data_IF_620900533645
#
_entry.id   IF_620900533645
#
_cell.length_a   1.000
_cell.length_b   1.000
_cell.length_c   1.000
_cell.angle_alpha   90.00
_cell.angle_beta   90.00
_cell.angle_gamma   90.00
#
_symmetry.space_group_name_H-M   'P 1'
#
loop_
_entity.id
_entity.type
_entity.pdbx_description
1 polymer ?
#
# COMPACT_ATOMS: atom_id res chain seq x y z
N UNK A 1 -27.46 -28.11 12.16
CA UNK A 1 -26.69 -29.15 11.53
C UNK A 1 -25.30 -29.36 12.68
N UNK A 2 -25.49 -30.16 13.39
CA UNK A 2 -24.28 -30.60 14.69
C UNK A 2 -23.01 -29.91 14.46
N UNK A 3 -22.21 -29.48 14.66
CA UNK A 3 -20.61 -28.97 14.88
C UNK A 3 -20.24 -30.43 15.99
N UNK A 4 -19.06 -31.21 15.28
CA UNK A 4 -17.90 -32.21 16.06
C UNK A 4 -17.55 -31.69 16.81
N UNK A 5 -17.85 -31.69 18.30
CA UNK A 5 -16.90 -31.43 19.38
C UNK A 5 -15.40 -32.25 19.40
N UNK A 6 -14.07 -31.78 18.57
CA UNK A 6 -12.68 -32.46 18.87
C UNK A 6 -12.16 -31.82 20.50
N UNK A 7 -12.48 -32.89 21.21
CA UNK A 7 -11.28 -32.90 22.72
C UNK A 7 -10.16 -33.85 22.55
N UNK A 8 -9.29 -32.86 22.77
CA UNK A 8 -7.56 -33.49 23.12
C UNK A 8 -7.46 -33.33 24.43
N UNK A 9 -8.23 -34.16 25.13
CA UNK A 9 -7.48 -34.41 26.64
C UNK A 9 -6.39 -35.42 27.38
N UNK A 10 -5.30 -33.91 27.19
CA UNK A 10 -3.87 -34.83 27.83
C UNK A 10 -4.13 -35.88 29.03
N UNK A 11 -4.19 -36.77 29.19
CA UNK A 11 -4.26 -37.55 30.41
C UNK A 11 -3.11 -37.21 31.31
N UNK A 12 -2.48 -36.42 32.51
CA UNK A 12 -1.69 -37.00 33.19
C UNK A 12 -2.47 -37.42 34.54
N UNK A 13 -1.54 -38.81 34.67
CA UNK A 13 -1.78 -39.62 35.78
C UNK A 13 -1.78 -38.74 37.07
N UNK A 14 -2.83 -39.55 38.44
CA UNK A 14 -2.64 -39.19 39.65
C UNK A 14 -4.01 -37.93 39.71
N UNK A 15 -5.17 -38.76 40.22
CA UNK A 15 -6.17 -38.32 41.43
C UNK A 15 -5.78 -36.97 42.28
N UNK A 16 -6.48 -36.38 42.57
CA UNK A 16 -8.29 -36.27 42.15
C UNK A 16 -8.87 -35.05 40.86
N UNK A 17 -9.68 -35.45 40.72
CA UNK A 17 -10.36 -34.74 39.34
C UNK A 17 -11.39 -33.38 39.93
N UNK A 18 -10.22 -32.46 40.46
CA UNK A 18 -11.01 -31.03 39.71
C UNK A 18 -10.05 -29.90 38.88
N UNK A 19 -10.04 -30.55 37.66
CA UNK A 19 -10.07 -30.40 36.45
C UNK A 19 -10.48 -28.91 36.39
N UNK A 20 -9.73 -28.12 36.85
CA UNK A 20 -10.29 -26.10 36.32
C UNK A 20 -9.86 -26.52 34.85
N UNK A 21 -10.87 -26.04 34.30
CA UNK A 21 -11.14 -26.16 32.53
C UNK A 21 -10.46 -24.47 32.94
N UNK A 22 -9.56 -23.80 32.37
CA UNK A 22 -8.85 -22.79 32.10
C UNK A 22 -9.91 -22.67 30.41
N UNK A 23 -11.47 -22.14 30.69
CA UNK A 23 -11.89 -21.26 29.30
C UNK A 23 -10.37 -20.25 29.28
N UNK A 24 -9.79 -20.02 27.66
CA UNK A 24 -10.03 -18.98 27.32
C UNK A 24 -11.08 -18.49 26.30
N UNK A 25 -11.62 -18.00 27.38
CA UNK A 25 -12.63 -16.99 26.51
C UNK A 25 -12.14 -16.25 25.57
N UNK A 26 -11.98 -16.58 24.25
CA UNK A 26 -11.82 -15.31 23.16
C UNK A 26 -13.39 -14.94 23.25
N UNK A 27 -14.02 -14.14 23.71
CA UNK A 27 -15.17 -13.56 23.56
C UNK A 27 -15.48 -12.89 22.22
N UNK A 28 -16.13 -13.12 21.52
CA UNK A 28 -15.93 -13.07 20.05
C UNK A 28 -15.18 -14.02 18.89
N UNK A 29 -15.91 -14.57 18.27
CA UNK A 29 -15.52 -15.30 16.79
C UNK A 29 -14.78 -14.59 16.12
N UNK A 30 -14.31 -13.52 16.12
CA UNK A 30 -13.82 -12.21 15.23
C UNK A 30 -12.14 -13.30 15.44
N UNK A 31 -11.58 -13.94 14.66
CA UNK A 31 -10.26 -13.31 14.33
C UNK A 31 -9.37 -12.24 14.29
N UNK A 32 -8.80 -12.21 14.81
CA UNK A 32 -8.40 -10.36 15.62
C UNK A 32 -7.44 -10.49 13.49
N UNK A 33 -7.84 -9.13 13.54
CA UNK A 33 -7.98 -8.66 11.71
C UNK A 33 -5.94 -9.01 12.11
N UNK A 34 -5.63 -9.84 11.38
CA UNK A 34 -3.90 -9.50 11.12
C UNK A 34 -3.56 -8.74 10.09
N UNK A 35 -2.81 -7.89 10.80
CA UNK A 35 -2.12 -6.92 10.38
C UNK A 35 -0.73 -7.31 9.74
N UNK A 36 -0.49 -7.06 8.01
CA UNK A 36 0.48 -7.97 7.74
C UNK A 36 1.24 -6.73 7.26
N UNK A 37 2.52 -6.68 7.74
CA UNK A 37 3.46 -5.21 7.77
C UNK A 37 3.76 -5.44 6.25
N UNK A 38 4.16 -6.05 5.92
CA UNK A 38 4.52 -6.53 4.10
C UNK A 38 4.39 -6.72 3.45
N UNK A 39 3.56 -6.71 2.02
CA UNK A 39 3.04 -8.11 1.37
C UNK A 39 3.80 -9.39 1.03
N UNK A 40 5.03 -9.38 0.69
CA UNK A 40 5.46 -10.58 0.96
C UNK A 40 5.50 -11.75 2.02
N UNK A 41 5.13 -10.93 3.29
CA UNK A 41 4.67 -12.13 4.31
C UNK A 41 2.68 -12.67 4.02
N UNK A 42 2.53 -11.92 2.97
CA UNK A 42 0.99 -12.19 2.70
C UNK A 42 0.85 -13.68 1.43
N UNK A 43 2.33 -13.85 1.05
CA UNK A 43 2.59 -15.18 0.37
C UNK A 43 2.65 -16.58 0.82
N UNK A 44 2.26 -17.68 0.43
CA UNK A 44 2.12 -18.39 0.83
C UNK A 44 4.06 -19.11 0.73
N UNK A 45 4.41 -20.15 1.84
CA UNK A 45 5.46 -20.52 1.87
C UNK A 45 5.95 -21.60 0.40
N UNK A 46 6.60 -21.10 -0.16
CA UNK A 46 7.48 -21.99 -1.51
C UNK A 46 8.55 -22.52 -1.59
N UNK A 47 8.96 -24.19 -1.11
CA UNK A 47 9.69 -25.09 -1.45
C UNK A 47 10.72 -24.92 -2.55
N UNK A 48 9.65 -24.79 -3.73
CA UNK A 48 10.66 -24.73 -5.03
C UNK A 48 11.06 -25.80 -5.42
N UNK A 49 11.77 -25.92 -6.82
CA UNK A 49 11.57 -27.08 -7.76
C UNK A 49 13.14 -27.92 -6.85
N UNK A 50 13.49 -27.26 -6.36
CA UNK A 50 15.31 -28.06 -6.21
C UNK A 50 14.75 -29.08 -4.65
N UNK A 51 16.08 -29.58 -4.26
CA UNK A 51 15.87 -30.89 -3.32
C UNK A 51 16.66 -30.12 -1.99
N UNK A 52 17.15 -29.50 -1.62
CA UNK A 52 18.16 -29.11 -1.01
C UNK A 52 17.35 -29.36 0.62
N UNK A 53 17.70 -29.41 1.62
CA UNK A 53 17.37 -29.73 2.88
C UNK A 53 17.66 -28.09 3.80
N UNK A 54 16.86 -26.86 2.93
CA UNK A 54 17.23 -25.36 3.96
C UNK A 54 16.31 -25.21 4.60
N UNK A 55 16.55 -25.04 5.88
CA UNK A 55 15.75 -24.79 7.23
C UNK A 55 15.13 -23.56 7.00
N UNK A 56 14.15 -22.81 6.73
CA UNK A 56 14.02 -21.54 6.87
C UNK A 56 12.92 -20.75 7.40
N UNK A 57 12.35 -19.56 7.64
CA UNK A 57 10.95 -19.23 7.99
C UNK A 57 10.05 -18.61 7.05
N UNK A 58 8.78 -18.67 7.22
CA UNK A 58 8.00 -17.90 6.76
C UNK A 58 6.88 -17.27 7.64
N UNK A 59 6.08 -16.37 7.60
CA UNK A 59 5.04 -15.87 7.91
C UNK A 59 3.70 -16.30 7.22
N UNK A 60 3.65 -17.29 8.31
CA UNK A 60 1.71 -17.61 7.95
C UNK A 60 0.77 -16.82 8.53
N UNK A 61 0.06 -16.52 7.61
CA UNK A 61 -1.30 -15.40 7.59
C UNK A 61 -2.41 -16.18 8.33
N UNK A 62 -2.11 -17.60 8.42
CA UNK A 62 -3.23 -18.74 9.04
C UNK A 62 -2.96 -18.41 11.28
N UNK A 63 -1.86 -18.61 11.16
CA UNK A 63 -1.79 -18.65 12.79
C UNK A 63 -1.25 -17.48 12.83
N UNK A 64 -0.81 -16.38 12.15
CA UNK A 64 -0.47 -15.00 12.35
C UNK A 64 0.99 -14.85 13.09
N UNK A 65 1.46 -16.20 12.47
CA UNK A 65 3.35 -16.18 13.04
C UNK A 65 3.85 -16.48 12.05
N UNK A 66 5.34 -16.54 12.48
CA UNK A 66 6.61 -16.48 11.70
C UNK A 66 6.50 -17.86 12.11
N UNK A 67 6.86 -19.47 11.50
CA UNK A 67 7.03 -20.64 11.17
C UNK A 67 7.98 -21.13 10.20
N UNK A 68 8.75 -22.40 10.80
CA UNK A 68 9.55 -22.94 9.86
C UNK A 68 9.41 -23.55 8.68
N UNK A 69 10.24 -24.09 7.70
CA UNK A 69 9.72 -24.94 6.60
C UNK A 69 11.01 -25.13 5.99
N UNK A 70 10.82 -26.44 5.35
CA UNK A 70 12.19 -27.04 3.90
C UNK A 70 11.98 -26.37 2.82
N UNK A 71 13.03 -25.33 2.52
CA UNK A 71 13.93 -24.42 1.12
C UNK A 71 14.70 -25.68 0.74
N UNK A 72 14.08 -26.13 -0.74
CA UNK A 72 14.57 -26.70 -1.80
C UNK A 72 15.76 -26.03 -2.09
N UNK A 73 15.91 -25.19 -2.12
CA UNK A 73 17.05 -24.17 -2.36
C UNK A 73 17.67 -23.19 -3.51
N UNK A 74 16.09 -23.62 -3.99
CA UNK A 74 16.35 -22.68 -5.45
C UNK A 74 14.76 -22.07 -5.71
N UNK A 75 14.80 -20.94 -6.59
CA UNK A 75 13.13 -20.18 -6.70
C UNK A 75 12.70 -20.00 -5.22
N UNK A 76 11.51 -20.45 -5.28
CA UNK A 76 10.49 -19.82 -4.43
C UNK A 76 9.76 -18.79 -4.55
N UNK A 77 9.36 -18.12 -3.08
CA UNK A 77 9.08 -16.14 -2.99
C UNK A 77 9.74 -16.37 -2.13
N UNK A 78 9.25 -14.58 -1.82
CA UNK A 78 9.57 -13.24 -0.90
C UNK A 78 9.27 -13.96 0.63
N UNK A 79 8.65 -14.86 0.55
CA UNK A 79 8.41 -14.82 2.48
C UNK A 79 8.90 -16.17 2.56
N UNK A 80 10.52 -15.94 2.51
CA UNK A 80 11.54 -16.72 3.16
C UNK A 80 12.51 -16.39 3.40
N UNK A 81 12.54 -16.40 4.70
CA UNK A 81 13.65 -15.74 5.58
C UNK A 81 14.43 -16.36 6.19
N UNK A 82 15.73 -16.24 6.46
CA UNK A 82 17.07 -17.11 7.10
C UNK A 82 16.80 -17.45 8.67
N UNK A 83 16.18 -16.59 9.17
CA UNK A 83 15.81 -16.54 10.98
C UNK A 83 14.75 -16.13 10.98
N UNK A 84 14.42 -16.59 12.11
CA UNK A 84 12.87 -16.14 12.77
C UNK A 84 12.74 -14.60 12.74
N UNK A 85 13.99 -14.05 13.67
CA UNK A 85 13.53 -12.77 14.02
C UNK A 85 13.47 -11.82 12.50
N UNK A 86 14.25 -12.51 11.27
CA UNK A 86 14.09 -11.50 9.94
C UNK A 86 12.43 -11.78 9.65
N UNK A 87 12.25 -12.78 9.94
CA UNK A 87 10.73 -12.69 9.40
C UNK A 87 9.94 -12.02 10.41
N UNK A 88 10.01 -12.11 11.96
CA UNK A 88 9.11 -11.14 12.20
C UNK A 88 9.15 -9.60 12.14
N UNK A 89 10.58 -9.62 11.57
CA UNK A 89 10.90 -8.15 11.65
C UNK A 89 10.19 -7.94 10.74
N UNK A 90 9.99 -8.70 9.17
CA UNK A 90 9.99 -8.07 8.10
C UNK A 90 7.78 -8.01 7.99
N UNK A 91 7.36 -9.04 8.96
CA UNK A 91 6.14 -8.89 8.87
C UNK A 91 4.92 -9.03 10.37
N UNK A 92 5.67 -9.03 11.09
CA UNK A 92 4.34 -8.29 12.44
C UNK A 92 5.13 -6.68 12.46
N UNK A 93 3.51 -6.29 12.76
CA UNK A 93 3.60 -5.25 13.38
C UNK A 93 4.00 -5.16 14.71
N UNK A 94 4.83 -4.02 14.66
CA UNK A 94 5.41 -3.65 16.42
C UNK A 94 4.65 -2.81 17.10
N UNK A 95 4.57 -1.95 18.01
CA UNK A 95 4.16 -1.07 18.80
C UNK A 95 5.18 0.04 18.04
N UNK A 96 6.70 0.15 17.52
CA UNK A 96 7.90 0.75 17.22
C UNK A 96 7.64 1.28 15.69
N UNK A 97 6.63 -0.07 14.93
CA UNK A 97 6.52 0.03 13.60
C UNK A 97 5.10 0.93 13.02
N UNK A 98 5.75 2.26 12.71
CA UNK A 98 3.99 2.71 12.03
C UNK A 98 3.81 2.36 10.97
N UNK A 99 1.85 1.80 10.72
CA UNK A 99 1.52 1.30 9.55
C UNK A 99 1.85 2.93 8.86
N UNK A 100 1.81 3.73 9.19
CA UNK A 100 1.71 5.41 8.45
C UNK A 100 2.88 5.56 7.72
N UNK A 101 3.96 4.88 7.27
CA UNK A 101 5.28 5.38 6.55
C UNK A 101 5.08 4.64 5.29
N UNK A 102 3.95 3.40 5.42
CA UNK A 102 4.15 2.68 3.95
C UNK A 102 3.36 3.57 3.19
N UNK A 103 3.58 2.90 1.69
CA UNK A 103 2.55 3.52 0.56
C UNK A 103 1.09 2.38 0.44
N UNK A 104 0.31 3.08 -0.32
CA UNK A 104 -1.44 2.36 -0.25
C UNK A 104 -0.69 1.23 -1.37
N UNK A 105 -1.30 -0.19 -0.45
CA UNK A 105 -1.28 -1.35 -1.55
C UNK A 105 -2.16 -1.97 -1.68
N UNK A 106 -3.02 -1.83 -2.97
CA UNK A 106 -4.42 -2.25 -3.49
C UNK A 106 -4.07 -3.92 -3.30
N UNK A 107 -2.66 -4.60 -3.80
CA UNK A 107 -2.34 -6.03 -3.66
C UNK A 107 -2.81 -6.84 -5.26
N UNK A 108 -2.67 -7.72 -5.42
CA UNK A 108 -3.14 -8.41 -6.30
C UNK A 108 -4.75 -8.81 -6.44
N UNK A 109 -5.43 -8.62 -5.45
CA UNK A 109 -6.97 -9.39 -6.03
C UNK A 109 -7.32 -8.30 -6.57
N UNK A 110 -8.63 -8.26 -7.46
CA UNK A 110 -9.86 -7.44 -8.18
C UNK A 110 -10.21 -7.22 -7.83
N UNK A 111 -11.00 -6.86 -6.66
CA UNK A 111 -11.78 -6.46 -5.74
C UNK A 111 -11.65 -4.73 -5.50
N UNK A 112 -12.84 -3.87 -5.32
CA UNK A 112 -13.30 -2.65 -5.67
C UNK A 112 -13.45 -2.59 -3.77
N UNK A 113 -12.59 -2.82 -3.32
CA UNK A 113 -12.88 -2.92 -1.31
C UNK A 113 -12.67 -1.24 -1.38
N UNK A 114 -13.49 -0.14 -0.84
CA UNK A 114 -13.17 1.43 -0.48
C UNK A 114 -12.52 0.70 1.02
N UNK A 115 -11.40 1.44 1.30
CA UNK A 115 -10.17 1.44 2.62
C UNK A 115 -9.69 2.80 2.19
N UNK A 116 -8.96 3.38 3.30
CA UNK A 116 -8.45 4.33 3.79
C UNK A 116 -6.74 3.87 4.14
N UNK A 117 -5.76 4.66 3.56
CA UNK A 117 -4.57 4.63 4.08
C UNK A 117 -3.68 6.14 4.33
N UNK A 118 -2.86 6.31 5.74
CA UNK A 118 -2.22 7.51 5.48
C UNK A 118 -1.14 7.81 4.34
N UNK A 119 -2.03 8.86 3.49
CA UNK A 119 -0.23 9.82 2.90
C UNK A 119 0.73 10.48 3.90
N UNK A 120 2.04 9.57 3.98
CA UNK A 120 2.52 10.34 4.53
C UNK A 120 2.98 11.61 3.83
N UNK A 121 3.20 11.86 2.25
CA UNK A 121 4.05 13.28 2.25
C UNK A 121 2.94 14.30 2.39
N UNK A 122 1.12 13.86 2.18
CA UNK A 122 0.17 14.89 2.54
C UNK A 122 0.18 15.26 3.89
N UNK A 123 0.42 14.06 4.91
CA UNK A 123 -0.08 14.39 6.16
C UNK A 123 -1.36 14.22 6.04
N UNK A 124 -1.78 12.81 4.76
CA UNK A 124 -3.48 13.08 5.01
C UNK A 124 -4.14 11.52 5.40
N UNK A 125 -5.09 11.04 5.52
CA UNK A 125 -5.43 9.85 5.56
C UNK A 125 -6.69 10.16 4.07
N UNK A 126 -6.12 9.36 3.25
CA UNK A 126 -6.95 8.98 1.69
C UNK A 126 -7.46 7.92 1.70
N UNK A 127 -8.21 7.79 1.05
CA UNK A 127 -9.19 6.30 0.30
C UNK A 127 -8.91 6.10 -0.99
N UNK A 128 -8.61 4.92 -1.32
CA UNK A 128 -8.11 3.72 -2.04
C UNK A 128 -9.01 2.76 -2.10
N UNK A 129 -8.95 2.03 -3.12
CA UNK A 129 -9.55 0.68 -3.82
C UNK A 129 -8.28 -0.07 -3.33
N UNK A 130 -8.85 -1.52 -2.50
CA UNK A 130 -8.32 -2.32 -1.98
C UNK A 130 -8.48 -3.74 -2.78
N UNK A 131 -7.79 -4.43 -3.34
CA UNK A 131 -7.98 -5.56 -4.18
C UNK A 131 -9.01 -6.68 -3.09
N UNK A 132 -8.78 -6.56 -1.64
CA UNK A 132 -9.35 -7.57 -0.94
C UNK A 132 -8.01 -8.39 -0.37
N UNK A 133 -7.04 -8.52 -1.08
CA UNK A 133 -6.27 -9.56 -0.30
C UNK A 133 -4.36 -9.27 -0.63
N UNK A 134 -3.82 -9.71 -0.10
CA UNK A 134 -2.74 -9.14 0.20
C UNK A 134 -2.23 -7.34 0.80
N UNK A 135 -1.56 -6.96 0.56
CA UNK A 135 -1.16 -5.64 0.90
C UNK A 135 -0.47 -5.14 2.03
N UNK A 136 -0.08 -4.54 2.46
CA UNK A 136 0.42 -4.12 4.05
C UNK A 136 -0.34 -3.57 5.01
N UNK A 137 0.07 -2.95 5.92
CA UNK A 137 -0.58 -2.59 7.61
C UNK A 137 -1.32 -1.37 6.71
N UNK A 138 -0.59 -0.51 6.07
CA UNK A 138 -1.27 1.03 6.20
C UNK A 138 -2.86 0.79 5.24
N UNK A 139 -3.72 0.08 6.00
CA UNK A 139 -5.04 0.02 5.34
C UNK A 139 -6.04 -0.29 6.30
N UNK A 140 -6.92 0.98 6.32
CA UNK A 140 -7.50 0.88 7.69
C UNK A 140 -9.00 1.16 7.02
N UNK A 141 -10.11 0.72 7.73
CA UNK A 141 -11.59 0.26 7.20
C UNK A 141 -12.06 1.65 7.25
N UNK A 142 -11.89 2.49 7.80
CA UNK A 142 -12.66 3.11 8.18
C UNK A 142 -10.89 4.74 8.75
N UNK A 143 -11.90 6.24 7.73
CA UNK A 143 -11.20 7.38 8.28
C UNK A 143 -10.65 7.88 9.42
N UNK A 144 -11.53 7.14 10.44
CA UNK A 144 -11.30 7.55 11.94
C UNK A 144 -10.57 6.32 12.52
N UNK A 145 -10.13 5.26 12.31
CA UNK A 145 -9.29 4.36 12.47
C UNK A 145 -8.01 5.16 11.68
N UNK A 146 -7.73 5.57 10.78
CA UNK A 146 -6.89 5.66 9.99
C UNK A 146 -6.10 7.11 10.98
N UNK A 147 -6.83 8.52 11.18
CA UNK A 147 -6.97 9.64 11.87
C UNK A 147 -5.90 8.81 13.24
N UNK A 148 -6.76 7.89 14.24
CA UNK A 148 -6.49 7.76 15.17
C UNK A 148 -5.22 6.85 15.34
N UNK A 149 -4.67 6.04 14.41
CA UNK A 149 -3.34 5.22 13.99
C UNK A 149 -1.89 6.01 13.90
N UNK A 150 -2.25 7.05 12.84
CA UNK A 150 -1.52 8.07 12.38
C UNK A 150 -1.58 9.42 12.17
N UNK A 151 -2.42 10.17 13.02
CA UNK A 151 -2.53 11.23 13.57
C UNK A 151 -2.76 11.69 15.35
N UNK A 152 -1.91 11.08 16.16
CA UNK A 152 -1.97 10.97 16.98
C UNK A 152 -1.63 12.39 17.71
N UNK A 153 -1.08 13.43 17.06
CA UNK A 153 -0.36 14.65 17.49
C UNK A 153 -1.72 15.60 17.25
N UNK A 154 -3.10 15.23 16.54
CA UNK A 154 -4.00 16.62 16.70
C UNK A 154 -4.97 15.52 17.46
N UNK A 155 -4.91 14.70 18.43
CA UNK A 155 -5.24 14.57 19.89
C UNK A 155 -4.99 15.01 21.13
N UNK A 156 -3.72 15.32 20.88
CA UNK A 156 -2.61 15.61 22.16
C UNK A 156 -2.91 17.30 22.26
N UNK A 157 -3.27 17.92 21.04
CA UNK A 157 -3.20 19.31 21.05
C UNK A 157 -4.41 19.99 21.55
N UNK A 158 -5.42 19.19 21.85
CA UNK A 158 -6.84 19.67 22.38
C UNK A 158 -6.66 18.94 23.53
N UNK A 159 -5.74 18.52 24.21
CA UNK A 159 -6.29 18.08 25.84
C UNK A 159 -5.38 19.03 26.53
N UNK A 160 -4.36 20.05 25.97
CA UNK A 160 -3.49 20.52 26.24
C UNK A 160 -4.15 22.53 25.96
N UNK A 161 -5.07 22.34 25.24
CA UNK A 161 -5.55 23.75 24.95
C UNK A 161 -5.86 24.27 26.19
N UNK A 162 -5.40 25.65 26.25
CA UNK A 162 -5.69 26.35 27.11
C UNK A 162 -7.60 27.09 27.32
N UNK A 163 -8.34 26.50 28.20
CA UNK A 163 -9.43 27.38 27.95
C UNK A 163 -9.49 28.80 27.43
N UNK A 164 -10.00 29.15 26.55
CA UNK A 164 -9.97 30.62 26.21
C UNK A 164 -11.15 30.58 27.34
N UNK A 165 -11.08 31.97 27.53
CA UNK A 165 -12.18 32.71 28.71
C UNK A 165 -13.24 32.89 27.91
N UNK A 166 -14.81 32.55 27.98
CA UNK A 166 -15.95 32.76 27.11
C UNK A 166 -16.48 34.29 27.95
N UNK A 167 -16.14 35.13 26.54
CA UNK A 167 -16.98 36.60 26.63
C UNK A 167 -18.20 36.65 26.33
N UNK A 168 -19.07 36.35 27.22
CA UNK A 168 -20.55 36.59 26.97
C UNK A 168 -21.02 37.96 26.80
N UNK A 169 -21.56 37.61 25.71
CA UNK A 169 -22.74 38.65 24.91
C UNK A 169 -23.11 39.80 25.44
N UNK A 170 -23.22 41.08 24.59
CA UNK A 170 -24.51 41.81 24.56
C UNK A 170 -24.32 42.46 23.23
N UNK A 171 -25.75 42.19 22.38
CA UNK A 171 -26.28 43.08 21.67
C UNK A 171 -28.20 43.28 22.40
N UNK A 172 -28.92 44.17 21.66
CA UNK A 172 -28.99 45.09 20.64
C UNK A 172 -29.77 46.52 20.68
N UNK A 173 -30.05 47.31 19.54
CA UNK A 173 -31.25 48.26 19.49
C UNK A 173 -31.08 49.06 18.55
N UNK A 174 -31.01 49.15 17.27
CA UNK A 174 -32.09 49.78 16.56
C UNK A 174 -32.37 51.27 16.01
N UNK A 175 -31.87 51.31 14.45
CA UNK A 175 -32.87 51.82 13.70
C UNK A 175 -33.12 53.33 13.32
N UNK A 176 -33.41 54.15 12.43
CA UNK A 176 -34.07 54.19 10.92
C UNK A 176 -33.54 54.56 9.33
N UNK A 177 -34.11 54.17 8.25
CA UNK A 177 -34.74 54.95 6.94
C UNK A 177 -33.23 55.70 6.64
N UNK A 178 -33.00 55.51 4.94
CA UNK A 178 -34.17 55.15 4.12
C UNK A 178 -33.21 55.00 2.71
N UNK A 179 -34.18 53.79 1.63
CA UNK A 179 -34.64 54.22 -0.06
C UNK A 179 -33.45 53.97 -0.82
N UNK A 180 -34.15 53.26 -1.72
CA UNK A 180 -34.24 52.47 -2.71
C UNK A 180 -33.00 53.01 -3.90
N UNK A 181 -32.77 52.77 -5.00
CA UNK A 181 -33.00 52.99 -6.96
C UNK A 181 -32.19 51.92 -7.34
N UNK A 182 -33.07 51.94 -8.99
CA UNK A 182 -32.76 50.14 -9.45
C UNK A 182 -31.52 50.42 -10.28
N UNK A 183 -31.03 48.97 -10.92
CA UNK A 183 -30.10 49.06 -12.10
C UNK A 183 -30.40 50.15 -13.70
N UNK A 184 -29.57 50.29 -14.15
CA UNK A 184 -30.00 49.27 -15.55
C UNK A 184 -27.97 49.30 -16.06
N UNK A 185 -28.18 48.06 -17.27
CA UNK A 185 -27.58 47.86 -18.27
C UNK A 185 -26.37 49.07 -19.17
N UNK A 186 -25.37 48.56 -19.23
CA UNK A 186 -25.02 48.78 -20.49
C UNK A 186 -23.06 49.26 -20.31
N UNK A 187 -22.49 48.75 -20.18
CA UNK A 187 -20.66 49.30 -20.76
C UNK A 187 -20.12 48.63 -22.02
N UNK A 188 -20.03 49.28 -23.09
CA UNK A 188 -19.23 48.72 -24.61
C UNK A 188 -17.73 49.26 -23.96
N UNK A 189 -16.89 48.63 -23.90
CA UNK A 189 -16.07 49.15 -25.07
C UNK A 189 -14.39 48.21 -25.52
N UNK A 190 -13.85 47.69 -26.36
CA UNK A 190 -13.21 46.60 -26.71
C UNK A 190 -11.53 47.42 -26.01
N UNK A 191 -10.42 46.84 -26.75
CA UNK A 191 -10.19 45.42 -26.13
C UNK A 191 -8.40 46.38 -25.27
N UNK A 192 -8.25 45.13 -24.30
CA UNK A 192 -6.22 44.91 -23.77
C UNK A 192 -5.88 43.33 -24.33
N UNK A 193 -5.38 43.58 -24.63
CA UNK A 193 -4.40 42.32 -25.13
C UNK A 193 -4.50 40.86 -24.13
N UNK A 194 -4.37 40.02 -24.92
CA UNK A 194 -3.97 38.47 -24.19
C UNK A 194 -2.29 38.68 -24.18
N UNK A 195 -1.61 38.95 -22.79
CA UNK A 195 -0.50 38.20 -22.62
C UNK A 195 -0.69 36.79 -21.74
N UNK A 196 -0.64 36.00 -22.96
CA UNK A 196 -0.45 34.14 -22.70
C UNK A 196 0.94 34.29 -21.82
N UNK A 197 -0.14 34.09 -20.42
CA UNK A 197 1.33 33.46 -19.54
C UNK A 197 2.05 32.19 -20.11
N UNK A 198 3.62 32.19 -19.93
CA UNK A 198 4.35 31.21 -20.28
C UNK A 198 3.87 29.69 -19.76
N UNK A 199 3.86 28.85 -20.75
CA UNK A 199 3.22 27.91 -19.89
C UNK A 199 4.43 26.85 -19.59
N UNK A 200 4.35 26.35 -18.61
CA UNK A 200 5.60 25.89 -18.00
C UNK A 200 5.26 24.17 -18.43
N UNK A 201 6.94 24.18 -19.69
CA UNK A 201 7.26 23.67 -20.55
C UNK A 201 7.16 21.92 -19.35
N UNK A 202 6.51 21.45 -19.07
CA UNK A 202 6.63 20.01 -18.37
C UNK A 202 7.74 19.00 -19.28
N UNK A 203 8.98 18.74 -18.56
CA UNK A 203 9.54 17.55 -18.97
C UNK A 203 8.93 16.75 -19.87
N UNK A 204 9.33 16.58 -20.98
CA UNK A 204 8.87 15.22 -22.46
C UNK A 204 9.54 14.03 -21.45
N UNK A 205 8.98 13.25 -20.78
CA UNK A 205 9.40 11.98 -20.39
C UNK A 205 9.82 11.26 -21.88
N UNK A 206 10.96 11.15 -22.62
CA UNK A 206 11.36 10.54 -23.45
C UNK A 206 11.29 9.02 -23.52
N UNK A 207 10.11 8.30 -23.73
CA UNK A 207 9.55 6.95 -23.54
C UNK A 207 9.77 6.42 -24.91
N UNK A 208 10.78 5.05 -24.76
CA UNK A 208 11.25 4.70 -26.30
C UNK A 208 9.75 4.39 -27.09
N UNK A 209 10.11 4.91 -28.22
CA UNK A 209 8.80 4.51 -29.37
C UNK A 209 7.68 3.19 -29.69
N UNK A 210 8.75 1.89 -29.02
CA UNK A 210 8.33 0.65 -28.93
C UNK A 210 7.04 0.40 -27.51
N UNK A 211 7.02 1.38 -26.87
CA UNK A 211 6.06 1.41 -25.53
C UNK A 211 5.03 2.24 -25.91
N UNK A 212 4.75 2.71 -26.93
CA UNK A 212 3.95 3.31 -27.80
C UNK A 212 3.13 2.27 -28.69
N UNK A 213 3.56 1.70 -29.09
CA UNK A 213 3.00 0.02 -30.29
C UNK A 213 1.53 -0.36 -30.00
N UNK A 214 0.55 -0.54 -30.40
CA UNK A 214 -0.41 -1.41 -29.75
C UNK A 214 -0.58 -2.41 -29.05
N UNK A 215 -1.64 -3.40 -28.70
CA UNK A 215 -1.22 -4.46 -28.16
C UNK A 215 -1.45 -5.26 -29.56
N UNK A 216 -0.76 -6.41 -29.85
CA UNK A 216 -1.08 -7.23 -30.64
C UNK A 216 -0.81 -8.26 -30.14
N UNK A 217 -1.43 -9.54 -30.29
CA UNK A 217 -1.46 -10.35 -30.22
C UNK A 217 -0.38 -11.50 -30.89
N UNK A 218 -0.63 -11.02 -32.58
CA UNK A 218 -0.02 -11.87 -33.41
C UNK A 218 -0.68 -12.97 -33.78
N UNK A 219 -0.55 -13.71 -34.77
CA UNK A 219 -1.51 -14.46 -35.84
C UNK A 219 -1.31 -16.09 -35.70
N UNK A 220 -0.75 -16.37 -34.58
CA UNK A 220 -0.55 -17.98 -34.08
C UNK A 220 -1.58 -18.30 -33.27
N UNK A 221 -1.23 -19.63 -32.74
CA UNK A 221 -2.57 -20.53 -31.93
C UNK A 221 -2.53 -20.06 -30.64
N UNK A 222 -1.51 -20.43 -29.89
CA UNK A 222 -0.83 -19.84 -28.87
C UNK A 222 -1.34 -19.09 -27.93
N UNK A 223 -1.42 -19.62 -26.39
CA UNK A 223 -1.75 -18.12 -25.56
C UNK A 223 -1.11 -17.86 -24.15
N UNK A 224 -0.08 -17.11 -24.54
CA UNK A 224 0.83 -16.89 -23.72
C UNK A 224 0.58 -15.62 -22.82
N UNK A 225 0.83 -15.67 -21.69
CA UNK A 225 0.71 -14.51 -20.89
C UNK A 225 2.07 -13.60 -20.88
N UNK A 226 2.12 -12.44 -21.22
CA UNK A 226 2.82 -11.61 -21.64
C UNK A 226 2.33 -9.82 -21.19
N UNK A 227 3.31 -9.31 -21.12
CA UNK A 227 3.03 -8.22 -20.41
C UNK A 227 3.45 -7.16 -21.70
N UNK A 228 2.68 -5.72 -21.96
CA UNK A 228 2.85 -4.58 -22.66
C UNK A 228 2.29 -3.28 -21.61
N UNK A 229 3.14 -2.35 -22.18
CA UNK A 229 2.81 -0.77 -21.45
C UNK A 229 1.53 0.20 -22.45
N UNK A 230 0.45 0.35 -21.66
CA UNK A 230 -0.71 1.08 -22.06
C UNK A 230 -0.95 2.48 -21.92
N UNK A 231 -0.44 3.50 -23.23
CA UNK A 231 0.17 4.57 -22.56
C UNK A 231 -1.44 5.43 -22.30
N UNK A 232 -2.57 5.16 -21.96
CA UNK A 232 -3.68 5.44 -21.35
C UNK A 232 -3.79 5.40 -20.11
N UNK A 233 -3.24 3.96 -19.99
CA UNK A 233 -3.76 4.35 -18.32
C UNK A 233 -2.22 4.41 -17.91
N UNK A 234 -1.36 4.70 -18.65
CA UNK A 234 0.13 4.15 -18.53
C UNK A 234 0.42 3.24 -17.41
N UNK A 235 0.67 2.36 -17.99
CA UNK A 235 1.03 1.05 -16.66
C UNK A 235 1.12 -0.27 -17.82
N UNK A 236 2.19 -1.34 -17.20
CA UNK A 236 2.05 -2.26 -17.57
C UNK A 236 0.82 -3.28 -17.17
N UNK A 237 0.41 -3.93 -18.38
CA UNK A 237 -1.00 -4.89 -18.35
C UNK A 237 -0.47 -5.62 -18.96
N UNK A 238 -1.38 -7.00 -18.60
CA UNK A 238 -1.32 -8.20 -19.02
C UNK A 238 -2.11 -8.60 -20.08
N UNK A 239 -1.71 -9.06 -21.12
CA UNK A 239 -2.63 -9.48 -22.32
C UNK A 239 -1.83 -11.14 -23.14
N UNK A 240 -2.54 -11.61 -23.33
CA UNK A 240 -2.67 -12.87 -24.28
C UNK A 240 -2.13 -12.49 -25.34
N UNK A 241 -0.26 -13.56 -25.70
CA UNK A 241 -0.07 -13.11 -27.25
C UNK A 241 0.30 -14.94 -27.59
N UNK A 242 -0.27 -14.45 -28.77
CA UNK A 242 -0.24 -15.88 -29.83
C UNK A 242 1.21 -17.07 -30.07
N UNK A 243 2.30 -16.00 -29.67
CA UNK A 243 3.58 -17.29 -29.80
C UNK A 243 4.33 -16.67 -31.12
N UNK A 244 3.65 -16.05 -32.16
CA UNK A 244 4.27 -15.25 -32.92
C UNK A 244 3.83 -14.32 -33.58
N UNK A 245 4.74 -13.30 -34.22
CA UNK A 245 4.31 -12.48 -34.77
C UNK A 245 4.33 -11.04 -33.65
N UNK A 246 3.73 -9.57 -33.43
CA UNK A 246 3.20 -9.47 -32.61
C UNK A 246 4.29 -7.89 -32.69
N UNK A 247 4.52 -6.96 -31.61
CA UNK A 247 5.35 -6.10 -31.95
C UNK A 247 5.93 -6.41 -30.62
N UNK A 248 7.21 -5.03 -30.39
CA UNK A 248 8.58 -4.92 -29.47
C UNK A 248 7.93 -4.33 -27.98
N UNK A 249 6.62 -4.08 -27.67
CA UNK A 249 5.56 -3.90 -26.38
C UNK A 249 5.11 -4.98 -25.70
N UNK A 250 5.64 -6.10 -25.97
CA UNK A 250 5.19 -7.64 -25.40
C UNK A 250 6.71 -7.70 -24.23
N UNK A 251 6.39 -8.44 -23.20
CA UNK A 251 7.31 -7.85 -22.35
C UNK A 251 7.10 -9.71 -21.44
N UNK A 252 7.90 -10.89 -21.02
CA UNK A 252 7.50 -12.02 -20.67
C UNK A 252 6.84 -11.35 -18.97
N UNK A 253 8.17 -10.51 -18.39
CA UNK A 253 7.63 -9.83 -17.10
C UNK A 253 7.52 -8.85 -16.85
N UNK A 254 6.62 -8.46 -16.16
CA UNK A 254 5.61 -6.84 -16.03
C UNK A 254 7.07 -6.19 -15.30
N UNK A 255 8.16 -6.78 -14.72
CA UNK A 255 8.87 -5.58 -14.19
C UNK A 255 10.04 -5.30 -15.43
N UNK A 256 10.24 -5.85 -16.61
CA UNK A 256 11.00 -5.72 -17.86
C UNK A 256 10.16 -4.49 -18.82
N UNK A 257 8.73 -4.95 -18.19
CA UNK A 257 7.99 -3.55 -19.16
C UNK A 257 7.92 -2.67 -18.25
N UNK A 258 8.12 -2.46 -16.84
CA UNK A 258 7.84 -1.22 -16.00
C UNK A 258 9.96 -0.75 -16.72
N UNK A 259 11.05 -1.22 -16.71
CA UNK A 259 11.84 -0.82 -16.23
C UNK A 259 12.39 -0.19 -17.52
N UNK A 260 11.53 -0.86 -18.66
CA UNK A 260 11.40 -0.22 -20.09
C UNK A 260 10.81 0.75 -20.67
N UNK A 261 9.43 1.02 -20.26
CA UNK A 261 8.36 1.93 -20.45
C UNK A 261 8.15 2.48 -19.21
N UNK A 262 8.24 2.87 -18.55
CA UNK A 262 8.40 3.55 -16.58
C UNK A 262 9.09 4.25 -16.55
N UNK A 263 10.54 4.43 -17.26
CA UNK A 263 11.69 5.07 -17.14
C UNK A 263 11.19 6.55 -16.91
N UNK A 264 11.24 7.17 -16.14
CA UNK A 264 11.17 8.88 -15.73
C UNK A 264 10.13 8.68 -14.51
N UNK A 265 9.02 7.71 -14.25
CA UNK A 265 8.87 7.66 -13.14
C UNK A 265 9.58 7.62 -11.96
N UNK A 266 10.93 6.83 -11.88
CA UNK A 266 11.98 6.91 -10.72
C UNK A 266 12.90 8.30 -10.72
N UNK A 267 12.96 8.80 -11.85
CA UNK A 267 14.40 9.62 -11.91
C UNK A 267 13.89 11.21 -11.44
N UNK A 268 12.54 11.49 -11.19
CA UNK A 268 12.32 12.89 -10.09
C UNK A 268 12.36 12.46 -9.05
N UNK A 269 12.36 10.57 -8.52
CA UNK A 269 12.90 10.37 -6.90
C UNK A 269 14.37 10.10 -6.85
N UNK A 270 14.64 9.55 -7.88
CA UNK A 270 16.21 9.07 -7.77
C UNK A 270 17.30 10.62 -7.02
N UNK A 271 17.04 11.92 -7.29
CA UNK A 271 18.04 12.84 -7.37
C UNK A 271 18.42 13.12 -5.86
N UNK A 272 17.56 12.33 -5.17
CA UNK A 272 18.26 11.99 -3.35
C UNK A 272 18.62 11.18 -3.09
N UNK A 273 19.13 9.83 -4.35
CA UNK A 273 19.91 9.06 -3.59
C UNK A 273 21.38 8.56 -3.96
N UNK A 274 21.68 10.15 -4.49
CA UNK A 274 22.98 10.75 -4.91
C UNK A 274 24.09 11.53 -3.75
N UNK A 275 23.43 11.52 -2.55
CA UNK A 275 24.04 12.20 -1.57
C UNK A 275 24.84 11.67 -0.72
N UNK A 276 24.25 10.13 -0.80
CA UNK A 276 24.83 9.51 0.68
C UNK A 276 25.98 8.68 -0.14
N UNK A 277 26.80 8.04 -0.70
CA UNK A 277 27.68 7.03 -1.31
C UNK A 277 29.05 7.78 -1.60
N UNK A 278 29.01 9.43 -0.79
CA UNK A 278 30.04 9.74 -0.82
C UNK A 278 31.30 9.71 0.74
N UNK A 279 30.28 9.29 1.42
CA UNK A 279 31.26 8.93 2.89
C UNK A 279 31.01 7.60 2.94
N UNK A 280 32.19 6.58 2.79
CA UNK A 280 32.84 5.31 3.59
C UNK A 280 33.48 5.32 2.33
N UNK A 281 34.85 5.51 2.10
CA UNK A 281 36.15 4.88 1.77
C UNK A 281 36.80 6.57 1.95
N UNK A 282 37.95 6.26 2.88
CA UNK A 282 39.03 6.61 3.23
C UNK A 282 39.72 6.64 4.54
N UNK A 283 40.31 5.19 4.97
CA UNK A 283 41.74 5.15 5.95
C UNK A 283 41.89 3.36 5.50
N UNK A 284 42.64 3.24 4.72
CA UNK A 284 43.61 1.83 4.88
C UNK A 284 45.01 2.44 5.87
N UNK A 285 45.96 1.39 6.62
CA UNK A 285 46.29 1.13 7.65
C UNK A 285 47.71 1.82 6.74
N UNK A 286 47.96 2.63 8.16
CA UNK A 286 49.73 2.63 8.83
C UNK A 286 49.63 3.37 9.92
#
# INVERSE_FOLDING_TARGET
MAQLLSWSCRTLLLLPLIGICFTKFTRDGVRSEIHIFHHSCALKKDEGPCKALKDRFYFDTDTGRCESFEYGGCQGNENNFETLQECEKMCLVKEDKSPCQLDDEPGPCRGLVPRYFFDFKSQECKRFFYGGCFGNANNFKTIKECHERCLPALNNMERNAPLKPEEVEAKPKTEPLAKHVEAPLNASHLPMQRMSKPSAKKPRLNRPKLCFSPIDRGNCEGSEERYMYNPRTKRCQMFHYSGCGGNKNNFVKRSDCMKMCMRGVFTADIAYFRVFDIIIEKNPAV
#
